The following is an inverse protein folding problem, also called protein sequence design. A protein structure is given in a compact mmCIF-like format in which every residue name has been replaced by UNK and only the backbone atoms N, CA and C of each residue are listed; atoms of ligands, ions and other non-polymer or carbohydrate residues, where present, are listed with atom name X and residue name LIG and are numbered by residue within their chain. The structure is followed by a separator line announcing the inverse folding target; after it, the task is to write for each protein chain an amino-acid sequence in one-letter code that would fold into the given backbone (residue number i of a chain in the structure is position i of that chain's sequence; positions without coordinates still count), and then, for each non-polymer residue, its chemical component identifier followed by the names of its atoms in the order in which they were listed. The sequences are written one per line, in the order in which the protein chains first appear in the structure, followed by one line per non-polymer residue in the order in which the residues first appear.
data_IF_522134732965
#
_entry.id   IF_522134732965
#
_cell.length_a   1.000
_cell.length_b   1.000
_cell.length_c   1.000
_cell.angle_alpha   90.00
_cell.angle_beta   90.00
_cell.angle_gamma   90.00
#
_symmetry.space_group_name_H-M   'P 1'
#
loop_
_entity.id
_entity.type
_entity.pdbx_description
1 polymer ?
#
# COMPACT_ATOMS: atom_id res chain seq x y z
N UNK A 1 7.07 -14.58 10.73
CA UNK A 1 7.03 -13.50 11.29
C UNK A 1 6.55 -13.94 12.51
N UNK A 2 7.36 -13.37 13.63
CA UNK A 2 7.09 -13.88 15.17
C UNK A 2 5.98 -12.46 15.37
N UNK A 3 5.58 -12.54 16.93
CA UNK A 3 4.85 -11.19 17.10
C UNK A 3 5.75 -10.25 17.24
N UNK A 4 7.18 -10.45 17.98
CA UNK A 4 7.88 -9.38 18.18
C UNK A 4 8.98 -8.52 17.22
N UNK A 5 8.56 -9.96 16.16
CA UNK A 5 9.45 -9.10 14.98
C UNK A 5 8.44 -8.47 14.60
N UNK A 6 7.38 -8.12 14.25
CA UNK A 6 6.18 -7.27 14.02
C UNK A 6 6.32 -6.02 14.89
N UNK A 7 6.61 -6.17 16.01
CA UNK A 7 6.14 -5.13 17.13
C UNK A 7 7.65 -4.38 16.35
N UNK A 8 8.69 -4.89 16.47
CA UNK A 8 9.94 -3.99 16.44
C UNK A 8 9.86 -2.99 14.54
N UNK A 9 9.17 -3.84 13.82
CA UNK A 9 9.15 -3.40 12.35
C UNK A 9 7.77 -2.10 12.79
N UNK A 10 7.02 -2.30 12.76
CA UNK A 10 5.98 -1.38 13.48
C UNK A 10 6.41 -0.29 14.09
N UNK A 11 7.23 -0.28 14.62
CA UNK A 11 7.42 0.16 16.23
C UNK A 11 6.16 0.86 16.90
N UNK A 12 5.86 -0.53 17.76
CA UNK A 12 4.21 -0.58 18.51
C UNK A 12 4.78 -1.71 19.58
N UNK A 13 4.08 -1.82 20.65
CA UNK A 13 4.11 -2.43 21.54
C UNK A 13 3.94 -3.79 21.20
N UNK A 14 4.23 -5.13 22.15
CA UNK A 14 3.83 -6.08 22.00
C UNK A 14 2.11 -6.41 22.46
N UNK A 15 1.76 -6.12 23.65
CA UNK A 15 0.77 -6.47 23.42
C UNK A 15 -0.48 -5.75 22.58
N UNK A 16 -0.24 -5.10 22.38
CA UNK A 16 -1.13 -4.64 20.53
C UNK A 16 -0.86 -5.02 19.57
N UNK A 17 0.23 -5.87 18.96
CA UNK A 17 0.51 -6.33 17.87
C UNK A 17 -0.54 -7.91 17.98
N UNK A 18 -0.39 -8.53 19.59
CA UNK A 18 -0.82 -9.53 19.64
C UNK A 18 -2.10 -9.75 20.05
N UNK A 19 -2.66 -8.53 20.32
CA UNK A 19 -4.23 -8.10 20.13
C UNK A 19 -5.18 -7.95 18.61
N UNK A 20 -4.05 -7.37 17.75
CA UNK A 20 -4.64 -6.74 16.45
C UNK A 20 -4.53 -8.70 15.31
N UNK A 21 -3.33 -9.18 16.23
CA UNK A 21 -3.48 -10.57 15.44
C UNK A 21 -4.25 -11.36 15.45
N UNK A 22 -4.96 -11.74 17.03
CA UNK A 22 -5.88 -12.07 17.65
C UNK A 22 -7.21 -11.73 16.85
N UNK A 23 -7.39 -10.32 16.34
CA UNK A 23 -8.13 -9.79 15.71
C UNK A 23 -8.58 -10.28 14.70
N UNK A 24 -7.50 -10.51 13.42
CA UNK A 24 -7.43 -10.54 12.36
C UNK A 24 -7.59 -12.38 12.11
N UNK A 25 -6.90 -12.75 13.59
CA UNK A 25 -7.29 -14.74 13.19
C UNK A 25 -8.80 -14.49 13.30
N UNK A 26 -9.97 -14.02 14.14
CA UNK A 26 -10.94 -14.11 14.35
C UNK A 26 -11.98 -14.04 13.02
N UNK A 27 -11.25 -12.38 12.07
CA UNK A 27 -11.99 -12.43 11.46
C UNK A 27 -11.50 -13.46 9.76
N UNK A 28 -10.62 -14.01 10.44
CA UNK A 28 -10.55 -15.16 8.95
C UNK A 28 -9.51 -14.73 7.71
N UNK A 29 -8.51 -13.45 8.29
CA UNK A 29 -7.68 -13.10 7.87
C UNK A 29 -6.25 -13.92 7.96
N UNK A 30 -5.97 -14.17 9.31
CA UNK A 30 -4.61 -14.72 9.26
C UNK A 30 -4.87 -16.32 9.97
N UNK A 31 -4.07 -17.05 9.53
CA UNK A 31 -3.73 -18.68 10.40
C UNK A 31 -2.60 -18.29 11.30
N UNK A 32 -3.32 -18.53 12.75
CA UNK A 32 -2.18 -18.56 13.37
C UNK A 32 -1.95 -20.10 14.37
N UNK A 33 -0.63 -20.57 13.84
CA UNK A 33 -0.39 -22.20 14.73
C UNK A 33 0.74 -21.58 15.59
N UNK A 34 0.44 -22.58 16.87
CA UNK A 34 1.77 -22.09 17.59
C UNK A 34 2.78 -22.90 17.55
N UNK A 35 3.73 -22.33 17.42
CA UNK A 35 4.88 -22.39 17.17
C UNK A 35 5.62 -22.58 15.33
N UNK A 36 4.45 -21.98 14.75
CA UNK A 36 4.81 -21.90 13.64
C UNK A 36 4.50 -20.54 12.85
N UNK A 37 4.34 -19.35 13.59
CA UNK A 37 4.21 -18.34 13.35
C UNK A 37 2.23 -17.78 12.82
N UNK A 38 2.49 -16.76 12.42
CA UNK A 38 1.30 -16.35 11.87
C UNK A 38 1.25 -16.11 10.14
N UNK A 39 0.46 -16.67 9.35
CA UNK A 39 0.35 -16.31 8.11
C UNK A 39 -0.99 -16.19 7.40
N UNK A 40 -0.98 -15.24 6.27
CA UNK A 40 -2.73 -15.04 5.68
C UNK A 40 -2.89 -16.18 5.23
N UNK A 41 -4.37 -15.94 5.23
CA UNK A 41 -5.53 -17.05 4.57
C UNK A 41 -5.34 -16.26 3.35
N UNK A 42 -5.87 -16.96 2.12
CA UNK A 42 -6.32 -16.59 1.11
C UNK A 42 -6.80 -15.47 0.51
N UNK A 43 -7.88 -15.18 1.91
CA UNK A 43 -8.50 -13.77 2.23
C UNK A 43 -8.29 -12.71 2.49
N UNK A 44 -7.07 -13.23 3.72
CA UNK A 44 -5.47 -12.07 4.17
C UNK A 44 -4.81 -11.85 3.25
N UNK A 45 -4.72 -12.66 1.88
CA UNK A 45 -3.75 -12.40 0.52
C UNK A 45 -4.63 -11.50 -0.21
N UNK A 46 -5.85 -11.78 -0.05
CA UNK A 46 -6.50 -10.35 -1.27
C UNK A 46 -6.68 -9.81 -1.03
N UNK A 47 -6.45 -9.09 0.48
CA UNK A 47 -6.66 -7.77 1.03
C UNK A 47 -5.27 -7.32 1.49
N UNK A 48 -4.48 -7.56 1.79
CA UNK A 48 -2.87 -7.88 1.45
C UNK A 48 -2.14 -7.11 -0.30
N UNK A 49 -2.63 -7.77 -0.91
CA UNK A 49 -2.49 -7.66 -2.29
C UNK A 49 -3.37 -6.24 -2.67
N UNK A 50 -4.23 -6.11 -2.24
CA UNK A 50 -5.20 -4.51 -2.72
C UNK A 50 -4.27 -3.59 -1.73
N UNK A 51 -3.64 -3.80 -0.51
CA UNK A 51 -3.22 -2.87 -0.11
C UNK A 51 -2.20 -2.33 -0.61
N UNK A 52 -1.05 -3.54 -1.02
CA UNK A 52 -0.11 -3.06 -1.87
C UNK A 52 -0.21 -2.32 -3.05
N UNK A 53 -1.27 -3.26 -3.96
CA UNK A 53 -1.44 -2.26 -4.92
C UNK A 53 -1.69 -1.13 -4.95
N UNK A 54 -2.49 -0.25 -3.93
CA UNK A 54 -3.29 0.79 -3.45
C UNK A 54 -1.86 1.42 -3.54
N UNK A 55 -1.06 0.95 -3.07
CA UNK A 55 -0.22 2.13 -2.41
C UNK A 55 1.20 2.61 -3.59
N UNK A 56 1.27 1.45 -4.22
CA UNK A 56 2.19 1.58 -5.56
C UNK A 56 1.46 1.99 -6.96
N UNK A 57 0.25 1.99 -6.78
CA UNK A 57 -0.65 2.74 -8.37
C UNK A 57 -0.47 4.25 -7.70
N UNK A 58 -0.60 4.72 -6.35
CA UNK A 58 -0.61 6.13 -5.80
C UNK A 58 0.72 6.77 -5.81
N UNK A 59 1.48 5.85 -5.09
CA UNK A 59 3.40 6.61 -5.11
C UNK A 59 3.69 6.33 -6.89
N UNK A 60 3.50 5.58 -7.56
CA UNK A 60 3.93 5.65 -9.19
C UNK A 60 3.20 6.79 -9.78
N UNK A 61 1.95 7.14 -9.57
CA UNK A 61 1.44 8.21 -10.09
C UNK A 61 1.96 9.53 -9.49
N UNK A 62 2.06 9.64 -8.09
CA UNK A 62 3.22 11.11 -7.46
C UNK A 62 4.19 11.33 -8.55
N UNK A 63 5.02 10.06 -8.31
CA UNK A 63 6.42 9.95 -8.90
C UNK A 63 6.16 10.80 -10.53
N UNK A 64 5.37 9.76 -10.82
CA UNK A 64 5.16 10.25 -12.66
C UNK A 64 5.12 12.14 -12.39
N UNK A 65 4.00 12.38 -12.07
CA UNK A 65 4.11 13.87 -11.97
C UNK A 65 5.06 14.67 -11.21
N UNK A 66 6.12 14.33 -11.08
CA UNK A 66 7.35 15.09 -10.21
C UNK A 66 7.23 15.10 -8.72
N UNK A 67 6.71 14.72 -8.29
CA UNK A 67 6.67 14.85 -6.70
C UNK A 67 8.04 14.08 -6.52
N UNK A 68 8.83 14.73 -5.30
CA UNK A 68 9.85 14.08 -4.35
C UNK A 68 9.43 13.26 -4.17
N UNK A 69 10.67 11.58 -3.82
CA UNK A 69 10.31 10.11 -3.28
C UNK A 69 10.12 10.45 -2.14
N UNK A 70 10.75 11.35 -1.40
CA UNK A 70 10.45 11.46 0.66
C UNK A 70 8.88 12.03 0.37
N UNK A 71 8.51 13.22 -0.31
CA UNK A 71 7.01 13.94 -0.39
C UNK A 71 5.43 12.94 -0.98
N UNK A 72 6.54 12.01 -2.32
CA UNK A 72 5.50 10.92 -2.50
C UNK A 72 5.30 9.64 -1.59
N UNK A 73 6.39 9.35 -1.07
CA UNK A 73 6.04 8.39 0.10
C UNK A 73 5.21 9.30 1.01
N UNK A 74 5.00 10.12 1.86
CA UNK A 74 4.31 10.61 2.79
C UNK A 74 2.71 11.10 2.14
N UNK A 75 2.17 11.68 1.12
CA UNK A 75 1.60 11.42 0.68
C UNK A 75 0.16 10.43 -0.02
N UNK A 76 1.61 9.13 -0.32
CA UNK A 76 0.84 7.78 -0.71
C UNK A 76 0.22 7.84 0.84
N UNK A 77 1.35 7.39 1.57
CA UNK A 77 0.33 7.04 2.84
C UNK A 77 -0.37 7.52 3.66
N UNK A 78 -1.17 9.00 3.36
CA UNK A 78 -1.79 10.09 3.75
C UNK A 78 -3.31 9.69 2.88
N UNK A 79 -2.57 9.40 1.44
CA UNK A 79 -4.04 9.39 0.67
C UNK A 79 -4.57 8.10 0.77
N UNK A 80 -3.72 6.70 0.83
CA UNK A 80 -4.29 5.48 0.36
C UNK A 80 -5.36 5.11 1.16
N UNK A 81 -5.80 5.54 2.26
CA UNK A 81 -6.69 4.95 3.56
C UNK A 81 -7.84 5.81 3.47
N UNK A 82 -7.76 6.84 2.39
CA UNK A 82 -9.17 7.72 2.47
C UNK A 82 -9.48 7.27 1.13
N UNK A 83 -9.14 7.21 0.15
CA UNK A 83 -9.42 7.16 -1.25
C UNK A 83 -10.25 5.95 -1.79
N UNK A 84 -11.28 6.36 -2.34
CA UNK A 84 -12.14 5.48 -2.73
C UNK A 84 -11.83 4.37 -3.82
N UNK A 85 -12.16 2.63 -3.95
CA UNK A 85 -11.19 1.55 -4.84
C UNK A 85 -11.31 2.55 -6.39
N UNK A 86 -12.64 2.89 -6.86
CA UNK A 86 -12.96 3.91 -8.00
C UNK A 86 -12.29 4.60 -8.28
N UNK A 87 -11.78 5.48 -7.67
CA UNK A 87 -10.81 6.63 -7.48
C UNK A 87 -9.15 5.69 -8.01
N UNK A 88 -9.19 4.46 -7.44
CA UNK A 88 -7.38 4.00 -7.46
C UNK A 88 -7.63 3.69 -8.79
N UNK A 89 -8.86 3.15 -9.16
CA UNK A 89 -8.55 2.11 -10.64
C UNK A 89 -8.48 3.34 -11.57
N UNK A 90 -9.20 4.22 -11.55
CA UNK A 90 -9.09 5.34 -12.60
C UNK A 90 -7.54 5.70 -12.53
N UNK A 91 -6.91 6.13 -11.33
CA UNK A 91 -5.01 6.64 -11.65
C UNK A 91 -4.74 5.28 -12.05
N UNK A 92 -4.69 4.06 -12.00
CA UNK A 92 -4.55 2.94 -12.47
C UNK A 92 -4.08 2.85 -14.03
N UNK A 93 -5.15 3.15 -14.37
CA UNK A 93 -5.40 3.35 -16.07
C UNK A 93 -4.77 4.19 -16.27
N UNK A 94 -4.96 5.84 -15.93
CA UNK A 94 -4.19 6.69 -16.04
C UNK A 94 -2.82 6.13 -15.95
N UNK A 95 -1.81 5.86 -14.92
CA UNK A 95 -0.81 5.44 -14.79
C UNK A 95 0.14 4.40 -16.06
N UNK A 96 -0.51 3.74 -16.26
CA UNK A 96 -0.79 2.80 -17.52
C UNK A 96 -0.20 3.16 -18.77
N UNK A 97 -1.31 4.41 -19.21
CA UNK A 97 -1.25 5.30 -20.25
C UNK A 97 -0.12 6.06 -20.50
N UNK A 98 0.59 6.71 -19.57
CA UNK A 98 1.00 7.38 -19.22
C UNK A 98 2.59 6.81 -19.62
N UNK A 99 2.71 5.31 -18.92
CA UNK A 99 3.74 4.69 -18.52
C UNK A 99 4.25 4.00 -20.29
N UNK A 100 2.70 3.90 -21.51
CA UNK A 100 3.31 3.41 -22.73
C UNK A 100 3.34 4.56 -23.60
N UNK A 101 3.01 5.49 -23.00
CA UNK A 101 3.32 6.55 -23.91
C UNK A 101 4.18 7.89 -23.29
N UNK A 102 5.71 7.58 -23.19
CA UNK A 102 6.16 8.78 -22.58
C UNK A 102 6.28 9.72 -23.18
N UNK A 103 6.16 10.39 -24.34
CA UNK A 103 5.93 11.71 -24.69
C UNK A 103 5.11 12.41 -23.97
N UNK A 104 3.29 11.57 -23.85
CA UNK A 104 2.55 12.70 -23.34
C UNK A 104 2.54 12.72 -21.83
N UNK A 105 3.87 11.73 -21.12
CA UNK A 105 3.97 12.25 -19.44
C UNK A 105 5.27 12.95 -19.51
N UNK A 106 5.47 13.33 -20.45
CA UNK A 106 6.85 14.61 -20.74
C UNK A 106 6.00 15.54 -20.98
N UNK A 107 5.90 15.84 -22.23
CA UNK A 107 4.12 17.40 -22.09
C UNK A 107 3.92 17.72 -20.89
N UNK A 108 3.31 16.66 -20.00
CA UNK A 108 2.66 16.62 -18.88
C UNK A 108 3.64 17.32 -17.57
N UNK A 109 4.53 16.71 -17.42
CA UNK A 109 5.68 17.22 -16.32
C UNK A 109 6.32 18.61 -17.08
N UNK A 110 6.39 18.55 -18.54
CA UNK A 110 7.07 20.01 -19.28
C UNK A 110 5.73 21.23 -19.10
N UNK A 111 4.82 20.78 -18.87
CA UNK A 111 3.88 21.98 -18.20
C UNK A 111 3.32 21.87 -17.00
N UNK A 112 3.77 20.72 -16.07
CA UNK A 112 3.58 21.32 -14.58
C UNK A 112 4.61 22.30 -14.08
N UNK A 113 5.80 21.67 -14.38
CA UNK A 113 7.38 22.46 -14.26
C UNK A 113 7.16 23.78 -14.67
N UNK A 114 6.44 24.46 -15.27
CA UNK A 114 6.16 26.00 -15.46
C UNK A 114 5.64 27.03 -14.95
#
# INVERSE_FOLDING_TARGET
ASTVDLSDMLKVKPPTVSGMVGNLAKKGYLAHEPYRGMKLTEKGEKVARSVISRHGIISEFLSMIGVEEVTAHQDTEGIEHYIQPITVHKIARLVEFLRKNPKHLRAIRDYIER
#
